data_IF_499929199110
#
_entry.id   IF_499929199110
#
_cell.length_a   1.000
_cell.length_b   1.000
_cell.length_c   1.000
_cell.angle_alpha   90.00
_cell.angle_beta   90.00
_cell.angle_gamma   90.00
#
_symmetry.space_group_name_H-M   'P 1'
#
loop_
_entity.id
_entity.type
_entity.pdbx_description
1 polymer ?
#
# COMPACT_ATOMS: atom_id res chain seq x y z
N UNK A 1 -0.70 -6.43 18.14
CA UNK A 1 -1.16 -5.67 16.76
C UNK A 1 0.44 -6.12 16.11
N UNK A 2 0.11 -6.50 14.72
CA UNK A 2 1.00 -6.57 13.60
C UNK A 2 1.31 -7.99 13.30
N UNK A 3 0.86 -8.81 13.82
CA UNK A 3 0.57 -10.73 13.77
C UNK A 3 -0.11 -10.52 12.60
N UNK A 4 0.69 -11.63 11.44
CA UNK A 4 -0.35 -12.25 10.82
C UNK A 4 -0.76 -12.92 10.40
N UNK A 5 -2.15 -13.42 10.20
CA UNK A 5 -3.32 -14.80 10.59
C UNK A 5 -3.35 -15.08 8.92
N UNK A 6 -3.55 -16.30 8.98
CA UNK A 6 -4.54 -16.85 7.75
C UNK A 6 -5.42 -16.72 8.28
N UNK A 7 -6.61 -17.23 7.13
CA UNK A 7 -8.47 -16.62 7.54
C UNK A 7 -8.30 -18.37 8.51
N UNK A 8 -8.28 -19.28 8.20
CA UNK A 8 -8.95 -20.79 9.07
C UNK A 8 -8.18 -20.31 10.43
N UNK A 9 -6.58 -19.41 10.78
CA UNK A 9 -6.25 -19.13 12.44
C UNK A 9 -7.86 -18.17 12.75
N UNK A 10 -7.46 -17.04 12.20
CA UNK A 10 -8.90 -16.18 13.07
C UNK A 10 -10.28 -17.00 13.40
N UNK A 11 -10.39 -17.49 12.09
CA UNK A 11 -11.74 -18.77 12.23
C UNK A 11 -11.73 -19.24 13.34
N UNK A 12 -10.31 -19.98 13.81
CA UNK A 12 -10.34 -21.10 14.86
C UNK A 12 -10.08 -20.24 16.18
N UNK A 13 -9.69 -19.46 16.41
CA UNK A 13 -9.34 -18.49 17.11
C UNK A 13 -10.82 -17.48 17.75
N UNK A 14 -11.26 -16.63 16.74
CA UNK A 14 -12.45 -16.32 17.39
C UNK A 14 -13.71 -16.89 16.99
N UNK A 15 -13.28 -18.40 16.70
CA UNK A 15 -15.02 -19.45 16.56
C UNK A 15 -16.29 -18.47 15.58
N UNK A 16 -15.39 -17.32 14.41
CA UNK A 16 -16.79 -16.54 13.65
C UNK A 16 -16.82 -17.37 12.44
N UNK A 17 -17.33 -17.17 11.68
CA UNK A 17 -18.06 -17.31 10.24
C UNK A 17 -16.78 -17.06 9.34
N UNK A 18 -16.79 -17.93 8.53
CA UNK A 18 -14.60 -17.57 7.17
C UNK A 18 -14.86 -17.01 6.26
N UNK A 19 -16.35 -16.10 6.19
CA UNK A 19 -16.57 -14.93 5.39
C UNK A 19 -17.22 -13.84 6.03
N UNK A 20 -16.91 -12.80 5.12
CA UNK A 20 -17.57 -11.09 5.32
C UNK A 20 -16.89 -10.02 6.01
N UNK A 21 -16.73 -9.23 5.92
CA UNK A 21 -15.83 -7.82 6.60
C UNK A 21 -16.31 -7.84 8.04
N UNK A 22 -17.77 -8.44 8.57
CA UNK A 22 -17.96 -7.91 9.84
C UNK A 22 -18.47 -9.76 10.46
N UNK A 23 -17.53 -10.62 10.91
CA UNK A 23 -17.70 -11.75 11.38
C UNK A 23 -18.16 -11.79 13.07
N UNK A 24 -19.82 -11.84 13.61
CA UNK A 24 -19.74 -11.95 14.94
C UNK A 24 -19.40 -13.56 15.86
N UNK A 25 -19.07 -13.66 16.82
CA UNK A 25 -18.81 -15.31 17.23
C UNK A 25 -19.62 -14.74 18.20
N UNK A 26 -20.76 -15.60 18.57
CA UNK A 26 -21.47 -15.79 20.09
C UNK A 26 -20.74 -16.29 21.26
N UNK A 27 -20.00 -17.56 20.54
CA UNK A 27 -18.87 -18.16 21.55
C UNK A 27 -18.05 -17.23 22.38
N UNK A 28 -16.68 -16.66 21.99
CA UNK A 28 -16.17 -15.54 22.40
C UNK A 28 -16.66 -14.51 22.18
N UNK A 29 -17.90 -14.19 22.22
CA UNK A 29 -18.29 -12.49 22.34
C UNK A 29 -18.02 -11.68 21.89
N UNK A 30 -17.44 -12.10 20.37
CA UNK A 30 -16.74 -11.11 19.60
C UNK A 30 -16.90 -10.56 18.31
N UNK A 31 -16.51 -9.55 17.79
CA UNK A 31 -16.94 -8.99 16.37
C UNK A 31 -15.79 -8.94 15.56
N UNK A 32 -15.25 -9.60 15.02
CA UNK A 32 -13.86 -9.51 13.97
C UNK A 32 -14.22 -8.53 12.63
N UNK A 33 -13.64 -7.53 12.78
CA UNK A 33 -13.94 -6.74 11.49
C UNK A 33 -12.98 -6.55 10.51
N UNK A 34 -12.86 -6.95 9.29
CA UNK A 34 -12.19 -7.10 7.99
C UNK A 34 -12.21 -5.88 7.46
N UNK A 35 -11.29 -4.40 7.23
CA UNK A 35 -10.55 -4.04 5.76
C UNK A 35 -10.20 -4.71 5.11
N UNK A 36 -11.11 -5.68 4.28
CA UNK A 36 -10.06 -6.10 3.14
C UNK A 36 -9.71 -5.26 1.31
N UNK A 37 -8.31 -4.42 1.72
CA UNK A 37 -8.00 -3.49 0.57
C UNK A 37 -7.91 -3.50 -0.86
N UNK A 38 -7.46 -5.73 -0.51
CA UNK A 38 -7.31 -6.30 -2.21
C UNK A 38 -8.54 -6.41 -2.61
N UNK A 39 -9.64 -6.40 -1.94
CA UNK A 39 -10.98 -6.29 -2.71
C UNK A 39 -11.30 -5.07 -3.01
N UNK A 40 -11.27 -3.86 -2.64
CA UNK A 40 -11.40 -2.64 -2.69
C UNK A 40 -13.06 -2.03 -2.78
N UNK A 41 -13.89 -3.16 -2.13
CA UNK A 41 -15.18 -3.03 -1.81
C UNK A 41 -16.03 -1.12 -0.88
N UNK A 42 -14.87 -1.22 -0.12
CA UNK A 42 -15.07 -0.35 1.01
C UNK A 42 -14.14 0.81 1.26
N UNK A 43 -14.34 2.09 1.13
CA UNK A 43 -13.35 3.12 1.64
C UNK A 43 -13.04 3.19 2.79
N UNK A 44 -12.55 1.65 3.09
CA UNK A 44 -12.05 2.02 4.76
C UNK A 44 -11.01 3.29 4.91
N UNK A 45 -10.30 3.36 5.83
CA UNK A 45 -9.38 4.40 5.78
C UNK A 45 -9.07 5.13 7.65
N UNK A 46 -7.68 5.07 7.16
CA UNK A 46 -7.54 5.99 8.87
C UNK A 46 -7.52 7.58 8.61
N UNK A 47 -7.95 8.21 9.51
CA UNK A 47 -8.08 9.50 9.67
C UNK A 47 -6.92 10.12 10.93
N UNK A 48 -5.96 9.96 11.23
CA UNK A 48 -5.23 10.37 11.90
C UNK A 48 -5.12 8.89 13.10
N UNK A 49 -5.97 9.23 13.90
CA UNK A 49 -5.85 7.76 15.19
C UNK A 49 -7.16 7.05 14.97
N UNK A 50 -7.87 7.55 14.00
CA UNK A 50 -9.36 7.29 14.19
C UNK A 50 -9.59 6.09 12.61
N UNK A 51 -9.87 4.88 12.54
CA UNK A 51 -10.04 4.32 11.72
C UNK A 51 -11.84 4.30 11.30
N UNK A 52 -12.35 4.80 9.86
CA UNK A 52 -13.18 4.99 9.32
C UNK A 52 -13.60 3.77 8.48
N UNK A 53 -14.66 2.77 10.03
CA UNK A 53 -14.87 1.34 8.91
C UNK A 53 -16.36 1.87 8.45
N UNK A 54 -16.14 1.04 7.00
CA UNK A 54 -17.43 1.08 6.56
C UNK A 54 -18.62 -0.16 6.68
N UNK A 55 -19.70 0.36 7.12
CA UNK A 55 -21.04 -0.57 7.29
C UNK A 55 -21.04 -2.18 6.11
N UNK A 56 -22.04 -3.17 6.73
CA UNK A 56 -22.33 -3.73 6.19
C UNK A 56 -23.32 -3.50 4.98
N UNK A 57 -23.39 -3.97 3.60
CA UNK A 57 -24.04 -3.89 2.07
C UNK A 57 -23.37 -3.74 1.18
N UNK A 58 -23.63 -4.51 0.19
CA UNK A 58 -23.41 -4.44 -0.81
C UNK A 58 -23.90 -3.59 -2.03
N UNK A 59 -25.12 -3.50 -2.08
CA UNK A 59 -25.93 -2.53 -3.20
C UNK A 59 -26.91 -1.84 -2.16
N UNK A 60 -27.10 -0.56 -2.80
CA UNK A 60 -28.17 0.53 -2.12
C UNK A 60 -27.61 0.95 -0.57
N UNK A 61 -28.69 1.75 -0.60
CA UNK A 61 -28.39 2.52 0.84
C UNK A 61 -27.89 1.36 2.24
N UNK A 62 -27.28 1.82 2.74
CA UNK A 62 -27.25 0.90 4.16
C UNK A 62 -28.58 1.21 4.98
N UNK A 63 -28.89 0.03 6.01
CA UNK A 63 -29.22 0.23 7.21
C UNK A 63 -28.33 0.13 8.52
N UNK A 64 -28.49 1.13 9.52
CA UNK A 64 -27.49 1.05 10.45
C UNK A 64 -28.16 -0.35 11.58
N UNK A 65 -30.02 -0.81 11.94
CA UNK A 65 -29.96 -1.68 12.27
C UNK A 65 -29.98 -3.28 11.58
N UNK A 66 -29.26 -2.98 10.89
CA UNK A 66 -28.86 -4.42 9.75
C UNK A 66 -27.81 -5.21 9.74
N UNK A 67 -27.90 -6.45 10.72
CA UNK A 67 -27.33 -7.60 11.50
C UNK A 67 -25.95 -6.75 12.39
N UNK A 68 -24.99 -7.10 11.65
CA UNK A 68 -24.19 -7.08 12.15
C UNK A 68 -23.54 -4.59 12.43
N UNK A 69 -24.42 -4.55 11.49
CA UNK A 69 -24.19 -3.02 11.69
C UNK A 69 -24.84 -2.45 12.88
N UNK A 70 -25.63 -3.29 13.41
CA UNK A 70 -26.83 -2.86 14.95
C UNK A 70 -25.78 -3.48 15.76
N UNK A 71 -24.81 -4.65 15.79
CA UNK A 71 -24.01 -5.01 16.48
C UNK A 71 -23.03 -4.06 17.20
N UNK A 72 -22.00 -3.94 16.13
CA UNK A 72 -21.03 -2.42 16.27
C UNK A 72 -21.88 -1.25 16.33
N UNK A 73 -22.69 -0.40 16.41
CA UNK A 73 -23.00 0.30 17.13
C UNK A 73 -23.56 0.50 18.15
N UNK A 74 -23.83 -0.33 18.70
CA UNK A 74 -24.27 -0.84 19.80
C UNK A 74 -22.95 -1.14 20.97
N UNK A 75 -21.98 -1.52 20.46
CA UNK A 75 -20.92 -2.13 20.92
C UNK A 75 -19.92 -1.35 22.39
N UNK A 76 -20.63 -0.28 22.17
CA UNK A 76 -20.20 0.79 23.42
C UNK A 76 -21.19 -0.37 24.85
N UNK A 77 -22.43 -0.81 24.65
CA UNK A 77 -23.38 -1.09 25.75
C UNK A 77 -23.19 -2.59 25.29
N UNK A 78 -23.33 -3.51 24.57
CA UNK A 78 -23.82 -5.07 24.29
C UNK A 78 -22.69 -5.90 24.86
N UNK A 79 -21.74 -5.28 25.57
CA UNK A 79 -20.75 -6.13 25.71
C UNK A 79 -19.64 -6.77 24.96
N UNK A 80 -19.35 -6.67 23.56
CA UNK A 80 -19.03 -6.77 22.31
C UNK A 80 -17.65 -6.70 22.19
N UNK A 81 -16.90 -7.78 22.22
CA UNK A 81 -15.24 -7.32 21.98
C UNK A 81 -15.09 -6.97 20.32
N UNK A 82 -14.60 -6.12 20.08
CA UNK A 82 -14.09 -5.85 18.87
C UNK A 82 -12.99 -5.71 18.54
N UNK A 83 -12.89 -6.34 17.17
CA UNK A 83 -11.06 -7.09 16.57
C UNK A 83 -10.82 -6.46 15.37
N UNK A 84 -10.16 -5.46 15.04
CA UNK A 84 -9.63 -4.99 14.29
C UNK A 84 -8.20 -5.68 13.31
N UNK A 85 -9.21 -6.09 11.77
CA UNK A 85 -8.09 -6.57 11.07
C UNK A 85 -7.76 -5.97 9.65
N UNK A 86 -6.45 -5.31 8.68
CA UNK A 86 -6.67 -5.00 7.47
C UNK A 86 -5.72 -6.11 6.62
N UNK A 87 -6.11 -5.93 5.48
CA UNK A 87 -5.59 -7.33 4.53
C UNK A 87 -5.30 -6.41 3.30
N UNK A 88 -3.65 -6.34 3.33
CA UNK A 88 -2.40 -5.45 1.83
C UNK A 88 -1.92 -6.75 1.34
N UNK A 89 -2.56 -7.32 1.43
CA UNK A 89 -2.27 -9.62 0.57
C UNK A 89 -3.16 -9.97 0.88
N UNK A 90 -3.77 -10.93 -0.39
CA UNK A 90 -4.53 -12.15 -0.27
C UNK A 90 -4.00 -13.07 0.76
N UNK A 91 -4.84 -13.41 1.72
CA UNK A 91 -4.69 -14.48 2.74
C UNK A 91 -3.71 -13.90 3.98
N UNK A 92 -2.92 -12.35 3.65
CA UNK A 92 -2.67 -12.30 5.04
C UNK A 92 -3.43 -11.08 5.77
N UNK A 93 -3.64 -11.59 7.23
CA UNK A 93 -5.06 -10.81 8.03
C UNK A 93 -3.98 -10.35 9.08
N UNK A 94 -3.50 -8.93 8.96
CA UNK A 94 -2.59 -8.13 9.84
C UNK A 94 -3.67 -8.01 11.07
N UNK A 95 -3.78 -8.13 11.97
CA UNK A 95 -4.26 -7.85 13.77
C UNK A 95 -3.77 -6.35 13.37
N UNK A 96 -4.40 -5.69 13.82
CA UNK A 96 -4.50 -3.96 13.89
C UNK A 96 -4.49 -3.97 15.82
N UNK A 97 -5.48 -4.52 16.01
CA UNK A 97 -5.56 -4.60 18.04
C UNK A 97 -7.25 -4.87 18.06
N UNK A 98 -7.41 -4.71 19.03
CA UNK A 98 -8.32 -4.48 19.81
C UNK A 98 -9.29 -2.94 19.44
N UNK A 99 -10.55 -2.94 19.19
CA UNK A 99 -10.81 -1.64 18.85
C UNK A 99 -12.10 -1.03 19.63
N UNK A 100 -12.54 0.26 19.40
CA UNK A 100 -14.16 0.51 20.23
C UNK A 100 -14.51 1.91 19.50
N UNK A 101 -15.65 2.05 19.57
CA UNK A 101 -15.74 2.88 18.86
C UNK A 101 -15.94 4.41 19.34
N UNK A 102 -15.00 5.27 18.78
CA UNK A 102 -14.67 6.60 18.88
C UNK A 102 -15.42 7.57 18.63
N UNK A 103 -16.42 7.57 18.38
CA UNK A 103 -17.37 8.59 18.16
C UNK A 103 -18.78 7.87 17.48
N UNK A 104 -20.42 7.95 17.40
CA UNK A 104 -21.32 7.67 16.41
C UNK A 104 -21.20 7.65 15.66
N UNK A 105 -21.50 6.78 15.06
CA UNK A 105 -21.92 5.99 13.58
C UNK A 105 -22.52 7.33 12.94
N UNK A 106 -21.83 7.71 11.76
CA UNK A 106 -22.54 8.83 10.92
C UNK A 106 -22.60 8.53 9.36
N UNK A 107 -23.61 8.79 8.88
CA UNK A 107 -24.04 8.65 6.99
C UNK A 107 -23.04 9.08 6.41
N UNK A 108 -21.96 8.15 5.21
CA UNK A 108 -21.54 9.29 4.03
C UNK A 108 -21.89 8.11 2.93
N UNK A 109 -21.23 8.97 1.49
CA UNK A 109 -21.78 8.60 0.15
C UNK A 109 -20.72 7.69 -0.65
N UNK A 110 -20.80 6.68 -0.86
CA UNK A 110 -20.24 5.84 -1.64
C UNK A 110 -20.45 5.18 -2.99
N UNK A 111 -20.02 4.67 -3.77
CA UNK A 111 -20.81 4.04 -4.73
C UNK A 111 -20.37 2.40 -4.41
N UNK A 112 -21.86 1.57 -4.92
CA UNK A 112 -21.86 0.24 -4.44
C UNK A 112 -21.40 -0.28 -5.54
N UNK A 113 -21.51 -1.95 -5.52
CA UNK A 113 -20.53 -2.62 -6.32
C UNK A 113 -21.54 -2.67 -7.50
N UNK A 114 -22.58 -1.83 -8.12
CA UNK A 114 -23.17 -2.01 -9.96
C UNK A 114 -22.89 -0.56 -9.99
N UNK A 115 -21.99 0.54 -9.58
CA UNK A 115 -21.91 1.42 -9.40
C UNK A 115 -22.53 3.08 -9.27
N UNK A 116 -23.45 2.46 -8.40
CA UNK A 116 -24.63 3.23 -7.57
C UNK A 116 -24.18 3.97 -6.38
N UNK A 117 -24.50 5.44 -7.08
CA UNK A 117 -24.21 6.43 -5.32
C UNK A 117 -25.42 5.87 -4.30
N UNK A 118 -24.80 5.62 -2.94
CA UNK A 118 -25.24 5.06 -1.96
C UNK A 118 -25.06 6.19 -0.86
N UNK A 119 -25.95 5.91 0.07
CA UNK A 119 -25.52 5.99 1.76
C UNK A 119 -24.84 4.76 2.21
N UNK A 120 -23.80 4.95 2.98
CA UNK A 120 -23.33 3.95 3.97
C UNK A 120 -23.13 4.59 5.09
N UNK A 121 -23.21 3.28 6.17
CA UNK A 121 -22.80 4.36 7.60
C UNK A 121 -21.44 3.96 7.87
N UNK A 122 -20.54 4.69 8.43
CA UNK A 122 -19.38 4.72 8.98
C UNK A 122 -19.22 4.96 10.49
N UNK A 123 -18.52 3.83 10.91
CA UNK A 123 -18.43 3.68 12.31
C UNK A 123 -16.69 4.01 12.61
N UNK A 124 -16.31 5.87 13.14
CA UNK A 124 -15.25 5.76 13.84
C UNK A 124 -14.51 4.71 15.04
N UNK A 125 -13.49 4.16 14.21
CA UNK A 125 -12.90 3.36 15.48
C UNK A 125 -11.87 3.74 15.84
N UNK A 126 -11.19 3.96 17.22
CA UNK A 126 -9.99 3.73 17.85
C UNK A 126 -9.63 2.85 18.05
N UNK A 127 -7.96 2.20 18.52
CA UNK A 127 -7.61 1.48 19.53
C UNK A 127 -7.62 1.28 20.53
N UNK A 128 -8.09 0.38 21.43
CA UNK A 128 -8.74 0.70 23.15
C UNK A 128 -7.09 1.13 23.52
N UNK A 129 -7.08 1.93 25.05
CA UNK A 129 -6.29 1.61 25.43
C UNK A 129 -5.14 0.55 26.00
N UNK A 130 -3.87 1.06 26.10
CA UNK A 130 -2.91 0.13 26.03
C UNK A 130 -2.34 -1.06 24.63
N UNK A 131 -3.54 -0.65 23.47
CA UNK A 131 -3.01 -0.89 22.66
C UNK A 131 -2.02 -0.14 21.27
N UNK A 132 -0.49 -0.24 21.36
CA UNK A 132 0.24 0.27 20.62
C UNK A 132 -0.38 0.44 18.75
N UNK A 133 -0.14 1.42 18.24
CA UNK A 133 -0.50 1.38 16.83
C UNK A 133 1.05 0.66 16.23
N UNK A 134 0.78 0.20 15.09
CA UNK A 134 1.46 -0.66 14.61
C UNK A 134 2.12 0.39 13.06
N UNK A 135 3.35 0.36 13.36
CA UNK A 135 4.09 0.89 11.91
C UNK A 135 4.25 0.01 10.90
N UNK A 136 3.49 0.48 9.79
CA UNK A 136 3.22 -1.01 8.40
C UNK A 136 4.29 -0.42 7.63
N UNK A 137 4.60 -1.47 6.90
CA UNK A 137 5.93 -1.67 6.08
C UNK A 137 5.04 -1.07 4.41
N UNK A 138 5.78 -0.10 4.23
CA UNK A 138 5.40 0.77 3.06
C UNK A 138 5.27 0.00 1.87
N UNK A 139 5.44 -1.18 1.67
CA UNK A 139 5.44 -2.00 0.54
C UNK A 139 3.83 -2.54 0.86
N UNK A 140 2.95 -2.34 1.90
CA UNK A 140 1.51 -2.80 1.88
C UNK A 140 1.08 -1.85 1.34
N UNK A 141 1.16 -0.39 1.42
CA UNK A 141 0.52 0.56 1.01
C UNK A 141 0.83 0.59 -0.13
N UNK A 142 1.58 0.27 -1.09
CA UNK A 142 2.13 -0.02 -2.75
C UNK A 142 1.20 -1.51 -3.15
N UNK A 143 1.12 -1.93 -1.73
CA UNK A 143 0.46 -3.27 -2.42
C UNK A 143 -1.39 -2.90 -2.59
N UNK A 144 -1.83 -2.36 -1.42
CA UNK A 144 -3.15 -1.84 -1.28
C UNK A 144 -3.06 -0.62 -2.63
N UNK A 145 -2.17 -0.06 -3.36
CA UNK A 145 -2.40 1.44 -4.25
C UNK A 145 -2.52 0.43 -5.56
N UNK A 146 -1.14 -0.39 -5.86
CA UNK A 146 -1.60 -1.91 -7.13
C UNK A 146 -3.21 -2.21 -7.20
N UNK A 147 -3.68 -2.90 -6.20
CA UNK A 147 -5.08 -3.07 -6.47
C UNK A 147 -5.95 -2.35 -6.80
N UNK A 148 -6.03 -1.41 -6.23
CA UNK A 148 -6.76 0.30 -6.89
C UNK A 148 -6.61 0.22 -8.04
N UNK A 149 -5.30 0.30 -8.50
CA UNK A 149 -5.18 0.87 -10.03
C UNK A 149 -5.42 0.02 -10.45
N UNK A 150 -4.86 -1.18 -10.45
CA UNK A 150 -5.29 -2.19 -11.37
C UNK A 150 -6.77 -2.61 -11.63
N UNK A 151 -7.75 -2.31 -10.59
CA UNK A 151 -9.23 -2.21 -10.49
C UNK A 151 -9.68 -0.94 -11.54
N UNK A 152 -9.35 0.41 -10.63
CA UNK A 152 -9.31 1.48 -11.58
C UNK A 152 -9.17 1.65 -13.21
N UNK A 153 -8.10 0.78 -13.59
CA UNK A 153 -7.91 0.54 -14.98
C UNK A 153 -9.01 -0.42 -15.84
N UNK A 154 -9.68 -1.08 -15.03
CA UNK A 154 -11.34 -1.62 -15.66
C UNK A 154 -12.30 -0.94 -15.69
N UNK A 155 -12.47 0.12 -15.16
CA UNK A 155 -13.47 0.56 -15.10
C UNK A 155 -13.64 1.33 -16.70
N UNK A 156 -14.79 1.76 -17.31
CA UNK A 156 -15.44 2.81 -17.77
C UNK A 156 -14.81 4.64 -17.86
N UNK A 157 -14.51 5.22 -18.42
CA UNK A 157 -14.63 6.31 -18.51
C UNK A 157 -15.46 7.15 -17.46
N UNK A 158 -16.63 6.63 -17.27
CA UNK A 158 -17.92 7.43 -17.18
C UNK A 158 -17.74 6.90 -15.64
N UNK A 159 -17.43 5.43 -15.34
CA UNK A 159 -17.32 4.53 -13.88
C UNK A 159 -16.19 5.78 -13.24
N UNK A 160 -15.19 5.85 -13.59
CA UNK A 160 -13.90 6.11 -13.02
C UNK A 160 -14.54 7.84 -12.96
N UNK A 161 -15.21 8.49 -13.82
CA UNK A 161 -15.25 9.82 -13.21
C UNK A 161 -16.36 9.91 -12.11
N UNK A 162 -17.44 8.86 -12.31
CA UNK A 162 -17.88 9.31 -11.46
C UNK A 162 -17.52 8.93 -9.93
N UNK A 163 -16.24 7.94 -9.33
CA UNK A 163 -16.13 7.53 -8.42
C UNK A 163 -14.75 8.65 -7.92
N UNK A 164 -14.53 9.06 -8.95
CA UNK A 164 -12.88 10.44 -8.99
C UNK A 164 -13.65 11.68 -8.58
N UNK A 165 -15.15 11.90 -8.77
CA UNK A 165 -15.60 13.12 -7.81
C UNK A 165 -16.20 12.93 -6.72
N UNK A 166 -16.52 11.37 -6.48
CA UNK A 166 -16.55 10.92 -4.87
C UNK A 166 -15.83 10.77 -3.68
N UNK A 167 -14.50 10.82 -4.66
CA UNK A 167 -13.53 10.62 -3.59
C UNK A 167 -13.07 11.51 -2.76
N UNK A 168 -12.15 11.25 -1.07
CA UNK A 168 -12.29 12.39 -0.32
C UNK A 168 -11.10 13.31 -0.81
N UNK A 169 -11.47 14.69 -0.83
CA UNK A 169 -10.47 15.56 -1.28
C UNK A 169 -9.36 15.83 -0.68
N UNK A 170 -8.95 15.18 0.68
CA UNK A 170 -7.94 15.14 0.96
C UNK A 170 -6.83 14.25 0.92
N UNK A 171 -5.66 13.98 0.70
CA UNK A 171 -4.75 12.91 1.00
C UNK A 171 -4.80 12.30 2.27
N UNK A 172 -4.92 11.04 1.85
CA UNK A 172 -4.87 10.35 3.95
C UNK A 172 -3.20 10.43 3.94
N UNK A 173 -2.66 10.89 5.20
CA UNK A 173 -1.24 10.43 5.68
C UNK A 173 -1.35 9.45 6.60
N UNK A 174 -0.09 8.36 6.43
CA UNK A 174 -0.15 7.40 7.18
C UNK A 174 1.15 7.20 7.06
N UNK A 175 1.67 7.01 8.38
CA UNK A 175 3.14 6.66 8.95
C UNK A 175 3.57 5.06 8.33
N UNK A 176 4.85 4.74 7.81
CA UNK A 176 5.23 3.67 7.24
C UNK A 176 6.69 3.40 7.83
N UNK A 177 6.84 2.11 8.09
CA UNK A 177 8.17 1.97 7.95
C UNK A 177 9.00 1.94 6.89
N UNK A 178 10.03 2.13 6.24
CA UNK A 178 11.22 1.39 5.39
C UNK A 178 11.86 1.02 4.74
N UNK A 179 12.61 -0.08 4.76
CA UNK A 179 14.09 -0.07 4.78
C UNK A 179 14.85 0.86 3.76
N UNK A 180 16.03 1.58 4.33
CA UNK A 180 16.95 1.94 3.49
C UNK A 180 18.27 1.65 3.44
N UNK A 181 18.94 1.37 2.40
CA UNK A 181 20.01 1.17 2.36
C UNK A 181 21.10 2.13 1.68
N UNK A 182 21.62 2.49 3.16
CA UNK A 182 22.98 3.11 3.27
C UNK A 182 23.94 3.37 1.75
N UNK A 183 24.05 3.72 0.95
CA UNK A 183 24.80 3.55 -0.40
C UNK A 183 26.05 4.62 -0.07
N UNK A 184 27.34 3.72 -0.61
CA UNK A 184 28.83 4.28 -0.82
C UNK A 184 28.52 5.69 -1.60
N UNK A 185 28.87 7.07 -1.28
CA UNK A 185 28.72 8.14 -2.03
C UNK A 185 30.11 7.82 -3.00
N UNK A 186 30.91 7.10 -2.76
CA UNK A 186 32.24 7.67 -3.99
C UNK A 186 31.92 6.17 -5.16
N UNK A 187 31.06 5.16 -4.80
CA UNK A 187 30.76 4.48 -6.09
C UNK A 187 29.24 5.05 -6.22
N UNK A 188 28.48 6.07 -5.99
CA UNK A 188 27.92 6.81 -6.82
C UNK A 188 28.65 7.95 -7.37
N UNK A 189 29.14 8.50 -6.73
CA UNK A 189 29.90 9.76 -7.42
C UNK A 189 30.83 9.30 -8.66
N UNK A 190 31.37 7.95 -8.67
CA UNK A 190 32.44 7.39 -9.86
C UNK A 190 31.34 7.26 -10.64
N UNK A 191 29.92 6.23 -10.62
CA UNK A 191 29.67 6.39 -12.06
C UNK A 191 28.82 6.96 -12.32
N UNK A 192 28.46 8.58 -11.82
CA UNK A 192 28.31 10.23 -12.45
C UNK A 192 29.37 10.73 -13.25
N UNK A 193 30.66 10.38 -12.81
CA UNK A 193 31.63 11.32 -13.58
C UNK A 193 32.10 10.07 -14.90
N UNK A 194 31.72 8.68 -14.84
CA UNK A 194 32.48 7.86 -15.76
C UNK A 194 31.47 7.78 -16.80
N UNK A 195 29.61 8.17 -16.29
CA UNK A 195 28.98 8.35 -17.14
C UNK A 195 29.01 9.78 -18.41
N UNK A 196 29.62 10.63 -17.56
CA UNK A 196 30.40 12.04 -18.20
C UNK A 196 28.95 12.93 -18.52
N UNK A 197 27.63 12.94 -17.92
CA UNK A 197 26.29 13.88 -18.51
C UNK A 197 25.78 12.52 -19.35
N UNK A 198 26.32 11.26 -20.04
CA UNK A 198 25.20 10.67 -21.04
C UNK A 198 24.73 9.37 -19.96
N UNK A 199 23.25 9.08 -20.15
CA UNK A 199 22.65 7.78 -20.14
C UNK A 199 23.40 6.56 -20.45
N UNK A 200 23.47 6.11 -19.54
CA UNK A 200 24.10 4.90 -20.11
C UNK A 200 23.42 3.60 -20.40
N UNK A 201 22.12 3.60 -20.48
CA UNK A 201 21.67 3.14 -21.27
C UNK A 201 20.68 3.11 -22.70
N UNK A 202 20.46 4.51 -22.46
CA UNK A 202 20.11 4.90 -23.97
C UNK A 202 20.85 6.08 -24.63
N UNK A 203 21.81 6.03 -24.05
CA UNK A 203 23.20 6.93 -25.00
C UNK A 203 22.82 8.13 -25.40
N UNK A 204 21.43 8.37 -24.98
CA UNK A 204 21.15 10.44 -24.81
C UNK A 204 21.87 11.18 -23.59
N UNK A 205 22.23 12.55 -23.33
CA UNK A 205 22.27 13.27 -22.65
C UNK A 205 21.32 13.74 -21.57
N UNK A 206 22.00 13.80 -20.07
CA UNK A 206 20.82 13.76 -19.17
C UNK A 206 19.68 15.13 -19.40
N UNK A 207 18.72 14.88 -19.17
CA UNK A 207 17.96 15.63 -19.66
C UNK A 207 17.55 17.05 -19.27
N UNK A 208 18.44 17.30 -18.41
CA UNK A 208 18.53 18.71 -17.01
C UNK A 208 19.96 18.50 -16.83
N UNK A 209 20.21 20.00 -15.84
CA UNK A 209 20.92 19.90 -15.11
C UNK A 209 20.50 19.83 -13.54
N UNK A 210 20.89 20.08 -12.74
CA UNK A 210 21.20 19.92 -11.17
C UNK A 210 20.67 21.66 -10.82
N UNK A 211 20.65 21.93 -9.42
CA UNK A 211 20.83 23.41 -9.27
C UNK A 211 22.22 23.78 -9.43
N UNK A 212 23.35 23.13 -9.36
CA UNK A 212 24.40 23.30 -9.11
C UNK A 212 25.62 23.52 -10.56
N UNK A 213 24.54 23.11 -11.58
CA UNK A 213 24.88 22.82 -13.04
C UNK A 213 25.60 21.64 -13.39
N UNK A 214 25.67 20.35 -12.55
CA UNK A 214 25.73 19.47 -13.42
C UNK A 214 24.52 18.59 -13.85
N UNK A 215 24.84 17.68 -14.83
CA UNK A 215 24.10 17.07 -15.59
C UNK A 215 23.20 15.92 -14.54
N UNK A 216 21.90 16.15 -14.61
CA UNK A 216 21.10 15.12 -13.64
C UNK A 216 21.02 13.48 -14.12
N UNK A 217 21.88 12.84 -13.77
CA UNK A 217 22.13 11.45 -13.89
C UNK A 217 21.63 10.25 -12.35
N UNK A 218 20.53 9.82 -12.69
CA UNK A 218 20.82 8.62 -11.06
C UNK A 218 21.35 7.79 -11.22
N UNK A 219 22.53 7.19 -10.20
CA UNK A 219 22.76 5.79 -9.92
C UNK A 219 21.89 4.63 -9.94
N UNK A 220 22.07 3.65 -10.46
CA UNK A 220 21.29 2.28 -10.32
C UNK A 220 22.00 0.99 -10.47
N UNK A 221 21.95 0.44 -9.26
CA UNK A 221 22.48 -1.11 -8.90
C UNK A 221 22.03 -2.26 -9.95
N UNK A 222 22.90 -2.28 -11.09
CA UNK A 222 22.25 -3.53 -12.53
C UNK A 222 21.62 -4.34 -11.38
N UNK A 223 22.15 -4.89 -10.72
CA UNK A 223 21.84 -5.88 -9.85
C UNK A 223 21.06 -5.16 -8.30
N UNK A 224 19.65 -5.39 -8.03
CA UNK A 224 19.31 -4.39 -7.21
C UNK A 224 19.91 -4.98 -5.77
N UNK A 225 20.22 -4.00 -4.62
CA UNK A 225 20.68 -4.20 -3.63
C UNK A 225 19.42 -4.88 -2.77
N UNK A 226 18.14 -4.36 -3.04
CA UNK A 226 17.36 -5.43 -2.35
C UNK A 226 17.10 -6.74 -2.66
N UNK A 227 17.82 -7.36 -3.48
CA UNK A 227 18.04 -8.86 -4.45
C UNK A 227 19.82 -9.30 -4.16
N UNK A 228 20.24 -8.27 -2.98
CA UNK A 228 21.58 -9.55 -2.45
C UNK A 228 22.55 -8.57 -3.61
N UNK A 229 22.43 -7.22 -4.21
CA UNK A 229 23.24 -6.87 -5.01
C UNK A 229 24.61 -5.90 -4.18
N UNK A 230 25.87 -5.83 -4.86
CA UNK A 230 26.95 -5.20 -3.70
C UNK A 230 26.41 -3.75 -4.65
N UNK A 231 27.01 -3.00 -3.65
CA UNK A 231 27.21 -1.55 -3.44
C UNK A 231 28.73 -1.27 -3.70
N UNK A 232 29.03 -1.73 -5.50
CA UNK A 232 30.34 -1.35 -6.09
C UNK A 232 30.50 -0.73 -7.11
N UNK A 233 31.50 -0.32 -7.55
CA UNK A 233 31.49 0.22 -9.39
C UNK A 233 31.66 -0.72 -10.41
N UNK A 234 31.62 -1.91 -10.20
CA UNK A 234 31.23 -3.16 -10.96
C UNK A 234 29.32 -3.71 -11.18
N UNK A 235 28.81 -2.44 -10.18
CA UNK A 235 27.33 -3.16 -10.20
C UNK A 235 26.65 -2.16 -10.16
N UNK A 236 27.40 -0.58 -10.14
CA UNK A 236 26.45 0.70 -10.26
C UNK A 236 27.08 1.29 -11.32
N UNK A 237 25.77 1.83 -11.71
CA UNK A 237 25.90 3.09 -13.44
C UNK A 237 24.86 4.39 -13.00
N UNK A 238 25.12 5.16 -14.37
CA UNK A 238 24.48 5.96 -14.55
C UNK A 238 23.33 6.59 -14.93
N UNK A 239 21.66 6.49 -14.78
CA UNK A 239 21.31 6.69 -15.83
C UNK A 239 20.03 8.23 -16.10
N UNK A 240 19.74 8.28 -16.87
CA UNK A 240 18.67 9.10 -17.01
C UNK A 240 17.30 8.91 -16.29
N UNK A 241 16.65 9.97 -15.71
CA UNK A 241 15.16 9.37 -15.04
C UNK A 241 14.50 8.46 -15.62
N UNK A 242 14.30 8.73 -16.60
CA UNK A 242 13.26 7.92 -17.69
C UNK A 242 14.06 6.88 -17.82
N UNK A 243 15.25 5.82 -17.86
CA UNK A 243 15.86 4.86 -17.90
C UNK A 243 15.95 3.97 -16.82
N UNK A 244 15.98 4.88 -15.29
CA UNK A 244 16.46 4.25 -14.66
C UNK A 244 14.85 4.27 -13.69
N UNK A 245 13.85 4.84 -13.97
CA UNK A 245 12.88 4.40 -13.77
C UNK A 245 12.24 3.15 -14.54
N UNK A 246 12.63 3.11 -15.84
CA UNK A 246 12.68 1.96 -16.99
C UNK A 246 13.09 0.84 -16.06
N UNK A 247 14.28 0.48 -15.87
CA UNK A 247 14.38 -0.33 -15.35
C UNK A 247 13.84 -0.97 -13.88
N UNK A 248 13.24 -0.35 -12.85
CA UNK A 248 12.77 -0.96 -11.81
C UNK A 248 11.64 -1.24 -12.40
N UNK A 249 10.89 -0.46 -13.10
CA UNK A 249 9.36 -1.44 -14.15
C UNK A 249 9.37 -2.50 -14.62
N UNK A 250 10.65 -2.20 -15.68
CA UNK A 250 10.27 -3.83 -16.64
C UNK A 250 11.71 -4.85 -16.16
N UNK A 251 13.02 -4.41 -15.69
CA UNK A 251 13.26 -5.32 -15.62
C UNK A 251 13.91 -6.00 -16.82
N UNK A 252 14.43 -5.81 -18.00
CA UNK A 252 14.17 -6.31 -19.17
C UNK A 252 15.95 -6.85 -19.02
N UNK A 253 16.16 -8.50 -19.50
CA UNK A 253 17.43 -9.25 -19.19
C UNK A 253 17.87 -8.16 -20.37
N UNK A 254 17.61 -8.01 -21.76
CA UNK A 254 18.52 -7.16 -22.48
C UNK A 254 18.80 -5.70 -22.39
N UNK A 255 18.01 -4.91 -21.34
CA UNK A 255 18.73 -3.63 -20.98
C UNK A 255 19.96 -4.13 -19.75
N UNK A 256 19.07 -5.43 -18.68
CA UNK A 256 20.61 -5.41 -17.96
C UNK A 256 21.90 -6.06 -18.31
N UNK A 257 21.78 -7.06 -19.28
CA UNK A 257 23.10 -7.44 -20.07
C UNK A 257 24.31 -6.39 -21.09
N UNK A 258 23.58 -5.25 -21.12
CA UNK A 258 23.90 -4.11 -22.20
C UNK A 258 24.58 -3.29 -21.17
N UNK A 259 23.82 -3.03 -20.11
CA UNK A 259 24.40 -2.23 -18.80
C UNK A 259 25.70 -3.75 -18.31
N UNK A 260 25.81 -4.29 -18.10
CA UNK A 260 26.90 -5.19 -17.47
C UNK A 260 27.73 -5.28 -18.45
N UNK A 261 27.61 -5.44 -19.87
CA UNK A 261 28.89 -5.52 -20.71
C UNK A 261 29.72 -4.07 -20.83
N UNK A 262 28.72 -2.91 -20.88
CA UNK A 262 29.33 -1.45 -20.21
C UNK A 262 30.10 -1.52 -19.25
N UNK A 263 29.79 -2.10 -17.69
CA UNK A 263 30.72 -2.56 -17.10
C UNK A 263 32.08 -3.02 -17.29
N UNK A 264 31.86 -4.25 -17.73
CA UNK A 264 32.94 -4.62 -18.25
C UNK A 264 33.92 -4.05 -19.05
N UNK A 265 33.25 -3.76 -20.21
CA UNK A 265 34.26 -2.72 -20.69
C UNK A 265 35.04 -1.60 -20.00
N UNK A 266 34.31 -0.89 -19.61
CA UNK A 266 34.86 -0.12 -18.33
C UNK A 266 36.18 -0.44 -17.88
N UNK A 267 35.70 -1.39 -17.25
CA UNK A 267 36.98 -1.88 -16.45
C UNK A 267 38.31 -2.71 -16.75
N UNK A 268 38.17 -3.18 -17.86
CA UNK A 268 38.78 -3.71 -18.62
C UNK A 268 39.64 -2.31 -19.37
N UNK A 269 39.14 -1.42 -19.60
CA UNK A 269 39.83 -0.14 -20.15
C UNK A 269 40.79 0.69 -18.83
N UNK A 270 40.81 -0.02 -17.51
CA UNK A 270 41.20 0.48 -16.37
C UNK A 270 42.46 -0.20 -16.02
N UNK A 271 42.47 -1.35 -16.35
CA UNK A 271 43.34 -2.14 -16.13
C UNK A 271 44.79 -2.61 -16.94
#
# INVERSE_FOLDING_TARGET
PGQILRNDEIVSIFQCAPQGGMRRSKRTNSLVLISDHTKALYEDRWEGDVFHYTGMGRVGDQKLDFQQNKTLAESTTNGVDLYLFEVFRENEYVFMGQVELADQPYQDQQLDIENNLRLVWIFPLKLKENTQPIEIPQEWIESKNRYREKRAKKLSDKELKARAKHTNKKAIKRSTSTTAYERNPYVSEYAKRWANGICQLCDQPAPFNDKDGNPYLETHHIEWLSRGGDDTIENTIALCPNCHRKMHILDRKADVEKLKKRVRERLSSLA
#
